data_IF_639573495945
#
_entry.id   IF_639573495945
#
_cell.length_a   1.000
_cell.length_b   1.000
_cell.length_c   1.000
_cell.angle_alpha   90.00
_cell.angle_beta   90.00
_cell.angle_gamma   90.00
#
_symmetry.space_group_name_H-M   'P 1'
#
loop_
_entity.id
_entity.type
_entity.pdbx_description
1 polymer ?
#
# COMPACT_ATOMS: atom_id res chain seq x y z
N UNK A 1 -18.25 -27.39 -9.85
CA UNK A 1 -18.17 -27.47 -7.54
C UNK A 1 -18.52 -26.39 -6.97
N UNK A 2 -19.86 -25.96 -6.65
CA UNK A 2 -20.17 -25.01 -5.88
C UNK A 2 -19.47 -25.44 -4.51
N UNK A 3 -18.53 -24.46 -4.16
CA UNK A 3 -17.98 -24.09 -2.43
C UNK A 3 -18.92 -23.43 -1.94
N UNK A 4 -20.08 -24.14 -0.81
CA UNK A 4 -20.54 -23.17 0.09
C UNK A 4 -20.43 -22.13 0.66
N UNK A 5 -20.61 -20.86 -0.09
CA UNK A 5 -20.06 -19.46 0.95
C UNK A 5 -19.91 -18.85 2.81
N UNK A 6 -20.88 -20.44 3.08
CA UNK A 6 -20.78 -20.70 4.61
C UNK A 6 -19.37 -21.37 4.67
N UNK A 7 -18.76 -22.32 3.91
CA UNK A 7 -17.40 -22.68 4.14
C UNK A 7 -16.37 -22.00 3.71
N UNK A 8 -16.46 -21.16 3.01
CA UNK A 8 -15.12 -20.23 2.76
C UNK A 8 -15.54 -18.95 3.77
N UNK A 9 -16.28 -18.65 4.57
CA UNK A 9 -16.31 -17.58 5.58
C UNK A 9 -15.78 -18.30 6.95
N UNK A 10 -15.81 -19.65 7.18
CA UNK A 10 -15.63 -20.48 7.99
C UNK A 10 -14.20 -20.35 8.05
N UNK A 11 -13.50 -21.19 7.10
CA UNK A 11 -12.21 -20.85 6.79
C UNK A 11 -11.75 -19.19 6.77
N UNK A 12 -12.08 -18.11 6.60
CA UNK A 12 -11.86 -16.83 6.65
C UNK A 12 -12.08 -16.67 8.47
N UNK A 13 -12.65 -17.03 8.49
CA UNK A 13 -12.90 -16.74 10.25
C UNK A 13 -12.14 -17.44 10.83
N UNK A 14 -11.20 -18.74 11.00
CA UNK A 14 -10.83 -19.80 11.17
C UNK A 14 -8.73 -18.82 11.04
N UNK A 15 -8.94 -18.56 9.44
CA UNK A 15 -7.73 -17.90 9.60
C UNK A 15 -7.88 -16.59 10.18
N UNK A 16 -7.98 -15.94 10.83
CA UNK A 16 -7.92 -14.50 11.10
C UNK A 16 -8.54 -14.25 12.31
N UNK A 17 -8.78 -15.77 13.24
CA UNK A 17 -8.63 -15.86 14.41
C UNK A 17 -7.56 -16.38 15.29
N UNK A 18 -6.89 -17.51 14.28
CA UNK A 18 -5.33 -17.79 14.32
C UNK A 18 -4.61 -16.73 14.20
N UNK A 19 -4.81 -15.66 13.18
CA UNK A 19 -3.46 -14.74 13.22
C UNK A 19 -4.15 -13.97 14.31
N UNK A 20 -4.80 -13.97 15.13
CA UNK A 20 -5.25 -12.74 16.16
C UNK A 20 -4.53 -13.96 17.53
N UNK A 21 -4.43 -15.08 17.61
CA UNK A 21 -3.67 -15.43 18.64
C UNK A 21 -2.56 -15.44 18.43
N UNK A 22 -1.57 -15.87 17.31
CA UNK A 22 -0.58 -15.55 16.67
C UNK A 22 0.42 -14.15 17.49
N UNK A 23 -0.46 -13.08 17.28
CA UNK A 23 -0.18 -11.79 17.15
C UNK A 23 -0.07 -11.30 18.99
N UNK A 24 -0.98 -12.44 19.47
CA UNK A 24 -0.48 -12.08 20.85
C UNK A 24 0.51 -13.33 21.48
N UNK A 25 0.46 -14.26 21.16
CA UNK A 25 1.36 -15.29 21.85
C UNK A 25 2.48 -15.58 21.52
N UNK A 26 3.11 -15.38 20.30
CA UNK A 26 4.07 -15.20 19.65
C UNK A 26 5.27 -14.07 19.80
N UNK A 27 6.35 -13.89 20.97
CA UNK A 27 7.30 -13.35 21.18
C UNK A 27 8.12 -12.39 19.92
N UNK A 28 7.52 -11.12 20.07
CA UNK A 28 7.63 -10.19 19.09
C UNK A 28 6.47 -9.73 17.90
N UNK A 29 5.86 -10.94 17.73
CA UNK A 29 4.65 -10.70 16.65
C UNK A 29 3.96 -9.56 16.75
N UNK A 30 3.79 -8.17 18.23
CA UNK A 30 3.27 -7.15 18.15
C UNK A 30 3.61 -6.81 17.67
N UNK A 31 4.82 -6.34 18.20
CA UNK A 31 6.22 -5.30 17.75
C UNK A 31 6.37 -5.46 15.87
N UNK A 32 6.45 -6.47 15.57
CA UNK A 32 6.67 -6.71 13.94
C UNK A 32 5.33 -6.00 13.51
N UNK A 33 4.57 -6.25 13.83
CA UNK A 33 3.05 -5.66 13.35
C UNK A 33 2.86 -4.05 14.01
N UNK A 34 3.18 -3.52 14.85
CA UNK A 34 2.90 -2.09 14.92
C UNK A 34 4.04 -1.36 13.86
N UNK A 35 5.43 -1.83 13.97
CA UNK A 35 6.46 -1.67 12.50
C UNK A 35 5.76 -1.49 11.52
N UNK A 36 4.85 -2.26 11.28
CA UNK A 36 4.42 -2.40 9.60
C UNK A 36 3.38 -1.20 9.33
N UNK A 37 2.70 -0.76 10.64
CA UNK A 37 1.93 0.59 10.52
C UNK A 37 1.96 1.45 9.89
N UNK A 38 3.07 2.31 9.73
CA UNK A 38 3.40 3.60 9.13
C UNK A 38 4.10 3.37 7.60
N UNK A 39 4.25 1.75 7.60
CA UNK A 39 4.72 1.38 6.35
C UNK A 39 2.76 1.48 5.13
N UNK A 40 2.52 0.51 5.99
CA UNK A 40 0.70 0.60 5.04
C UNK A 40 -0.07 1.94 5.09
N UNK A 41 0.35 2.69 5.97
CA UNK A 41 -0.49 3.84 6.05
C UNK A 41 -0.14 4.77 5.10
N UNK A 42 1.43 4.92 4.68
CA UNK A 42 2.08 5.70 4.09
C UNK A 42 1.74 4.79 2.33
N UNK A 43 1.99 3.89 2.37
CA UNK A 43 1.42 2.98 1.26
C UNK A 43 0.10 3.18 0.39
N UNK A 44 -0.85 2.66 1.60
CA UNK A 44 -2.24 3.24 0.61
C UNK A 44 -2.38 4.43 0.54
N UNK A 45 -2.34 5.57 1.35
CA UNK A 45 -2.75 6.61 1.46
C UNK A 45 -2.05 7.47 0.15
N UNK A 46 -0.93 7.33 -0.47
CA UNK A 46 -0.50 8.06 -1.20
C UNK A 46 -0.50 7.55 -2.49
N UNK A 47 -0.38 6.30 -2.60
CA UNK A 47 -1.57 5.30 -4.06
C UNK A 47 -2.80 5.80 -3.98
N UNK A 48 -3.63 5.86 -3.13
CA UNK A 48 -5.24 6.48 -3.45
C UNK A 48 -5.32 8.00 -3.87
N UNK A 49 -4.24 8.91 -3.28
CA UNK A 49 -3.95 9.83 -3.34
C UNK A 49 -3.89 10.38 -4.79
N UNK A 50 -2.49 9.22 -5.14
CA UNK A 50 -2.05 9.32 -6.79
C UNK A 50 -3.17 9.52 -7.88
N UNK A 51 -3.82 8.72 -7.78
CA UNK A 51 -5.05 8.22 -8.45
C UNK A 51 -5.84 9.23 -8.34
N UNK A 52 -6.53 9.87 -7.41
CA UNK A 52 -7.30 11.02 -7.05
C UNK A 52 -6.55 12.44 -7.72
N UNK A 53 -5.38 12.38 -7.71
CA UNK A 53 -4.39 13.47 -8.13
C UNK A 53 -4.43 13.61 -9.97
N UNK A 54 -3.94 12.25 -10.07
CA UNK A 54 -3.99 12.41 -11.80
C UNK A 54 -5.63 12.07 -12.49
N UNK A 55 -6.30 11.58 -11.49
CA UNK A 55 -8.00 12.27 -12.17
C UNK A 55 -8.73 13.52 -12.03
N UNK A 56 -8.18 13.93 -11.49
CA UNK A 56 -7.94 15.56 -10.96
C UNK A 56 -7.53 16.41 -12.32
N UNK A 57 -6.29 16.05 -12.78
CA UNK A 57 -5.36 16.78 -13.52
C UNK A 57 -6.12 16.37 -14.78
N UNK A 58 -6.40 15.35 -15.64
CA UNK A 58 -7.15 14.83 -16.24
C UNK A 58 -8.54 15.35 -16.44
N UNK A 59 -9.00 16.58 -15.67
CA UNK A 59 -10.47 17.45 -15.91
C UNK A 59 -11.48 16.46 -14.88
N UNK A 60 -11.50 15.47 -13.93
CA UNK A 60 -11.96 14.40 -13.13
C UNK A 60 -12.20 14.85 -11.64
N UNK A 61 -12.91 16.62 -11.69
CA UNK A 61 -13.06 17.09 -10.40
C UNK A 61 -13.58 16.43 -9.16
N UNK A 62 -14.63 14.88 -9.64
CA UNK A 62 -15.07 14.13 -8.30
C UNK A 62 -14.17 13.97 -7.19
N UNK A 63 -12.67 13.17 -7.55
CA UNK A 63 -12.19 13.14 -6.16
C UNK A 63 -11.96 14.51 -5.29
N UNK A 64 -11.47 15.58 -5.87
CA UNK A 64 -11.81 16.24 -4.81
C UNK A 64 -12.56 17.12 -4.23
N UNK A 65 -14.18 16.73 -4.74
CA UNK A 65 -15.56 16.88 -4.12
C UNK A 65 -15.94 16.29 -3.05
N UNK A 66 -14.91 14.98 -3.29
CA UNK A 66 -15.09 13.89 -2.04
C UNK A 66 -14.23 13.84 -0.91
N UNK A 67 -12.79 14.81 -1.03
CA UNK A 67 -12.08 15.42 -0.41
C UNK A 67 -11.38 14.00 -0.29
N UNK A 68 -10.54 13.59 -1.45
CA UNK A 68 -10.09 12.82 -1.70
C UNK A 68 -8.62 13.10 -1.86
N UNK A 69 -8.70 14.41 -2.55
CA UNK A 69 -7.07 14.92 -3.02
C UNK A 69 -6.64 15.93 -1.25
N UNK A 70 -6.14 14.61 -0.12
CA UNK A 70 -5.23 14.69 1.05
C UNK A 70 -4.90 13.54 1.18
N UNK A 71 -3.96 14.11 2.36
CA UNK A 71 -2.73 13.11 2.85
C UNK A 71 -3.32 12.35 4.07
N UNK A 72 -4.38 12.79 4.72
CA UNK A 72 -5.12 11.89 5.62
C UNK A 72 -5.39 10.61 5.39
N UNK A 73 -4.33 9.48 6.51
CA UNK A 73 -4.65 8.25 5.77
C UNK A 73 -6.48 7.47 6.60
N UNK A 74 -7.35 8.29 7.15
CA UNK A 74 -8.43 8.07 7.47
C UNK A 74 -8.99 8.45 6.13
N UNK A 75 -9.15 9.09 5.19
CA UNK A 75 -9.53 9.24 4.42
C UNK A 75 -9.69 7.94 2.92
N UNK A 76 -8.39 7.19 3.23
CA UNK A 76 -8.17 6.29 2.04
C UNK A 76 -8.59 4.84 2.93
N UNK A 77 -8.51 4.78 4.45
CA UNK A 77 -8.43 3.68 4.90
C UNK A 77 -10.00 2.65 4.23
N UNK A 78 -10.19 1.41 4.11
CA UNK A 78 -11.19 0.88 4.27
C UNK A 78 -11.25 -0.25 5.78
N UNK A 79 -12.37 -0.11 6.31
CA UNK A 79 -12.18 -0.84 7.52
C UNK A 79 -12.45 -2.18 7.37
N UNK A 80 -12.98 -2.52 6.46
CA UNK A 80 -13.20 -4.45 6.46
C UNK A 80 -11.09 -4.67 5.57
N UNK A 81 -10.80 -3.75 4.68
CA UNK A 81 -9.42 -3.95 4.14
C UNK A 81 -8.81 -3.93 5.16
N UNK A 82 -8.65 -2.74 6.06
CA UNK A 82 -7.78 -2.79 7.41
C UNK A 82 -7.85 -3.55 7.89
N UNK A 83 -8.76 -4.41 8.23
CA UNK A 83 -8.90 -5.73 9.39
C UNK A 83 -8.82 -6.89 8.66
N UNK A 84 -8.57 -6.97 7.62
CA UNK A 84 -7.64 -8.27 6.51
C UNK A 84 -6.49 -8.18 7.22
N UNK A 85 -5.81 -6.77 6.34
CA UNK A 85 -4.51 -6.55 6.50
C UNK A 85 -4.06 -6.85 7.82
N UNK A 86 -4.62 -6.72 8.87
CA UNK A 86 -4.31 -6.43 10.89
C UNK A 86 -4.14 -8.02 10.40
N UNK A 87 -5.15 -8.94 10.47
CA UNK A 87 -5.24 -10.20 10.69
C UNK A 87 -4.95 -11.09 9.50
N UNK A 88 -5.33 -10.98 8.03
CA UNK A 88 -4.55 -11.94 7.25
C UNK A 88 -3.51 -11.43 6.83
N UNK A 89 -2.88 -10.27 6.69
CA UNK A 89 -1.60 -10.22 6.15
C UNK A 89 -1.56 -9.12 4.53
N UNK A 90 -3.00 -9.07 4.39
CA UNK A 90 -3.57 -8.38 3.18
C UNK A 90 -4.50 -7.58 3.46
N UNK A 91 -4.79 -6.72 2.76
CA UNK A 91 -5.95 -5.43 2.78
C UNK A 91 -6.01 -4.62 1.76
N UNK A 92 -7.09 -3.79 1.54
CA UNK A 92 -7.03 -3.03 0.54
C UNK A 92 -7.54 -1.35 1.47
N UNK A 93 -7.64 -0.45 0.16
CA UNK A 93 -7.72 1.28 0.62
C UNK A 93 -8.77 1.27 0.28
N UNK A 94 -9.64 2.00 0.83
CA UNK A 94 -10.96 2.79 0.18
C UNK A 94 -10.66 3.14 -1.21
N UNK A 95 -11.29 2.88 -2.00
CA UNK A 95 -10.77 3.18 -3.97
C UNK A 95 -11.40 4.63 -4.22
N UNK A 96 -10.82 5.48 -4.71
CA UNK A 96 -10.76 6.52 -5.30
C UNK A 96 -11.93 6.15 -6.32
N UNK A 97 -13.12 6.92 -5.96
CA UNK A 97 -13.90 7.03 -7.17
C UNK A 97 -13.80 8.23 -8.68
N UNK A 98 -14.26 7.47 -9.80
CA UNK A 98 -13.39 8.78 -10.97
C UNK A 98 -14.83 8.53 -11.73
N UNK A 99 -15.27 9.40 -12.23
CA UNK A 99 -16.34 10.00 -13.28
C UNK A 99 -15.43 10.15 -14.86
N UNK A 100 -14.92 9.04 -15.32
CA UNK A 100 -15.10 9.04 -16.68
C UNK A 100 -15.27 10.09 -17.55
N UNK A 101 -16.44 10.37 -17.41
CA UNK A 101 -17.42 11.25 -18.43
C UNK A 101 -17.05 12.73 -18.34
N UNK A 102 -15.93 13.38 -16.92
CA UNK A 102 -15.55 14.55 -16.85
C UNK A 102 -13.82 14.71 -17.51
N UNK A 103 -13.34 13.26 -17.71
CA UNK A 103 -11.86 13.47 -18.47
C UNK A 103 -12.51 14.88 -19.54
N UNK A 104 -10.73 15.75 -19.50
CA UNK A 104 -10.72 16.19 -20.59
C UNK A 104 -10.70 15.33 -22.52
N UNK A 105 -11.63 15.68 -23.61
CA UNK A 105 -11.54 15.00 -24.20
C UNK A 105 -10.13 15.45 -24.88
N UNK A 106 -9.22 15.66 -24.64
CA UNK A 106 -7.83 15.51 -25.54
C UNK A 106 -6.68 14.32 -25.70
N UNK A 107 -7.86 13.27 -25.42
CA UNK A 107 -7.01 12.03 -25.11
C UNK A 107 -8.20 10.72 -24.95
N UNK A 108 -8.18 9.77 -25.44
CA UNK A 108 -8.94 8.87 -25.55
C UNK A 108 -9.34 8.20 -24.40
N UNK A 109 -10.93 7.82 -23.75
CA UNK A 109 -11.18 7.96 -22.27
C UNK A 109 -9.93 6.27 -21.74
N UNK A 110 -9.86 5.39 -23.01
CA UNK A 110 -8.89 4.00 -22.21
C UNK A 110 -7.65 4.80 -21.81
N UNK A 111 -6.80 5.49 -22.32
CA UNK A 111 -6.10 6.31 -21.84
C UNK A 111 -5.87 7.44 -20.78
N UNK A 112 -7.00 7.78 -20.35
CA UNK A 112 -6.93 8.55 -19.26
C UNK A 112 -7.22 7.25 -18.44
N UNK A 113 -7.95 6.52 -18.42
CA UNK A 113 -8.27 5.44 -17.54
C UNK A 113 -7.10 5.30 -16.96
N UNK A 114 -6.05 4.44 -17.80
CA UNK A 114 -5.20 3.86 -18.04
C UNK A 114 -3.91 4.83 -16.97
N UNK A 115 -3.74 6.00 -17.67
CA UNK A 115 -2.74 7.03 -17.39
C UNK A 115 -3.44 7.18 -14.98
N UNK A 116 -4.37 7.58 -14.91
CA UNK A 116 -5.25 7.25 -13.72
C UNK A 116 -4.93 6.00 -12.68
N UNK A 117 -4.91 4.76 -13.54
CA UNK A 117 -4.62 3.18 -12.73
C UNK A 117 -2.96 3.47 -12.87
N UNK A 118 -2.30 3.56 -13.52
CA UNK A 118 -0.58 4.10 -13.21
C UNK A 118 -0.39 4.62 -12.38
N UNK A 119 -1.16 5.53 -12.30
CA UNK A 119 -0.21 7.01 -10.99
C UNK A 119 0.02 6.17 -9.31
N UNK A 120 -1.31 5.29 -8.83
CA UNK A 120 -0.91 4.49 -7.59
C UNK A 120 0.08 3.79 -7.50
N UNK A 121 0.27 2.54 -8.70
CA UNK A 121 1.62 2.09 -8.73
C UNK A 121 3.14 2.64 -8.86
N UNK A 122 3.12 3.54 -9.81
CA UNK A 122 3.86 4.28 -9.70
C UNK A 122 4.35 5.36 -8.49
N UNK A 123 3.51 6.09 -7.98
CA UNK A 123 4.05 6.49 -6.54
C UNK A 123 4.37 5.56 -5.64
N UNK A 124 4.24 4.36 -5.46
CA UNK A 124 4.40 3.29 -4.63
C UNK A 124 5.74 3.15 -4.75
N UNK A 125 6.26 2.93 -5.88
CA UNK A 125 7.66 2.64 -6.49
C UNK A 125 8.87 4.17 -6.06
N UNK A 126 7.98 5.12 -6.46
CA UNK A 126 8.64 6.18 -6.33
C UNK A 126 8.94 6.44 -4.70
N UNK A 127 7.85 6.28 -4.04
CA UNK A 127 8.35 6.01 -2.75
C UNK A 127 9.28 5.60 -1.68
N UNK A 128 9.25 4.47 -2.53
CA UNK A 128 10.40 2.91 -2.16
C UNK A 128 11.56 3.50 -2.24
N UNK A 129 12.03 4.15 -3.85
CA UNK A 129 12.84 5.18 -4.35
C UNK A 129 13.50 5.86 -2.63
N UNK A 130 12.49 6.83 -2.45
CA UNK A 130 12.83 8.15 -1.27
C UNK A 130 13.48 7.11 -0.09
N UNK A 131 12.62 6.04 0.04
CA UNK A 131 12.63 5.44 1.63
C UNK A 131 13.93 4.77 1.68
N UNK A 132 14.25 4.34 -0.05
CA UNK A 132 15.36 3.38 0.07
C UNK A 132 16.79 4.24 0.34
N UNK A 133 16.62 5.53 -0.35
CA UNK A 133 17.62 6.54 -0.30
C UNK A 133 17.79 7.09 1.37
N UNK A 134 16.92 7.00 2.03
CA UNK A 134 16.56 7.74 3.20
C UNK A 134 17.46 5.88 4.47
N UNK A 135 17.84 5.32 3.41
CA UNK A 135 17.46 3.95 4.44
C UNK A 135 18.96 3.58 4.24
N UNK A 136 19.77 4.09 3.10
CA UNK A 136 20.81 3.87 2.82
C UNK A 136 21.65 5.29 3.63
N UNK A 137 21.25 6.62 3.58
CA UNK A 137 21.37 7.44 4.34
C UNK A 137 21.89 6.91 6.07
N UNK A 138 21.15 6.75 6.51
CA UNK A 138 20.86 6.21 7.77
C UNK A 138 21.84 5.36 7.92
N UNK A 139 22.10 4.09 7.32
CA UNK A 139 23.19 2.89 7.23
C UNK A 139 24.85 3.32 6.83
N UNK A 140 24.62 5.17 6.22
CA UNK A 140 26.62 5.52 5.48
C UNK A 140 26.66 6.20 7.07
N UNK A 141 25.61 7.28 7.77
CA UNK A 141 25.85 8.43 8.64
C UNK A 141 25.54 8.27 9.68
N UNK A 142 24.25 7.34 10.00
CA UNK A 142 24.06 7.30 11.72
C UNK A 142 25.05 6.17 12.58
N UNK A 143 25.55 6.91 13.81
CA UNK A 143 26.58 6.42 14.46
C UNK A 143 25.79 5.69 15.09
N UNK A 144 26.81 4.25 15.55
CA UNK A 144 26.27 2.74 16.07
C UNK A 144 25.58 2.11 15.20
N UNK A 145 25.72 2.06 13.69
CA UNK A 145 25.05 1.40 12.61
C UNK A 145 26.19 0.68 12.27
N UNK A 146 26.74 -0.83 12.31
CA UNK A 146 27.32 -1.97 11.88
C UNK A 146 26.92 -2.75 10.73
N UNK A 147 27.89 -3.26 9.78
CA UNK A 147 27.29 -4.17 8.34
C UNK A 147 28.60 -5.18 8.70
N UNK A 148 27.81 -6.23 9.08
CA UNK A 148 28.74 -7.68 9.28
C UNK A 148 28.02 -8.46 8.63
N UNK A 149 28.87 -9.86 7.43
CA UNK A 149 28.11 -10.48 7.23
C UNK A 149 27.39 -10.30 6.10
N UNK A 150 26.91 -9.03 5.61
CA UNK A 150 25.38 -8.58 5.34
C UNK A 150 24.38 -8.12 5.55
N UNK A 151 24.50 -8.53 6.78
CA UNK A 151 23.69 -8.02 8.24
C UNK A 151 23.99 -6.94 8.31
N UNK A 152 22.84 -6.03 8.80
CA UNK A 152 22.89 -4.57 9.04
C UNK A 152 22.01 -4.69 11.15
N UNK A 153 23.24 -4.13 11.99
CA UNK A 153 23.16 -4.19 12.94
C UNK A 153 23.21 -2.84 13.69
N UNK A 154 22.72 -2.76 15.01
CA UNK A 154 22.80 -1.40 16.07
C UNK A 154 22.56 -2.11 17.60
N UNK A 155 23.50 -1.69 18.46
CA UNK A 155 23.45 -1.35 19.88
C UNK A 155 22.61 -0.90 19.85
N UNK A 156 22.06 0.34 19.52
CA UNK A 156 20.88 0.92 19.83
C UNK A 156 19.72 0.68 19.33
N UNK A 157 18.94 0.60 20.42
CA UNK A 157 17.43 -0.44 20.35
C UNK A 157 16.40 0.59 19.30
N UNK A 158 16.57 2.21 19.58
CA UNK A 158 15.69 2.77 19.03
C UNK A 158 15.82 3.34 17.17
N UNK A 159 17.40 3.04 17.15
CA UNK A 159 17.58 3.55 15.71
C UNK A 159 17.65 1.97 15.11
N UNK A 160 17.51 0.48 15.61
CA UNK A 160 17.26 -0.82 15.11
C UNK A 160 15.56 -0.36 14.60
N UNK A 161 15.04 0.02 15.62
CA UNK A 161 13.44 0.12 15.44
C UNK A 161 13.14 1.10 13.92
N UNK A 162 13.73 2.10 14.33
CA UNK A 162 13.83 2.81 12.97
C UNK A 162 14.05 2.21 11.55
N UNK A 163 15.46 1.82 11.41
CA UNK A 163 15.57 1.07 10.37
C UNK A 163 14.79 -0.10 10.01
N UNK A 164 14.38 -0.57 10.85
CA UNK A 164 13.16 -1.66 10.33
C UNK A 164 11.81 -1.20 9.88
N UNK A 165 11.75 -0.06 10.85
CA UNK A 165 10.69 0.87 9.87
C UNK A 165 10.55 1.45 8.39
N UNK A 166 11.68 1.72 8.11
CA UNK A 166 12.27 2.42 6.93
C UNK A 166 11.80 1.01 6.00
N UNK A 167 12.77 0.28 6.00
CA UNK A 167 12.79 -1.12 5.57
C UNK A 167 11.19 -1.38 5.48
N UNK A 168 10.26 -1.82 6.00
CA UNK A 168 9.46 -2.11 6.36
C UNK A 168 8.43 -0.87 4.96
N UNK A 169 8.93 0.53 5.12
CA UNK A 169 8.04 1.27 3.97
C UNK A 169 8.68 0.72 2.89
N UNK A 170 9.72 0.31 2.98
CA UNK A 170 10.14 0.23 1.11
C UNK A 170 9.68 -0.86 0.76
N UNK A 171 9.54 -2.31 1.64
CA UNK A 171 9.11 -3.51 1.34
C UNK A 171 7.42 -3.77 0.99
N UNK A 172 6.64 -3.01 1.75
CA UNK A 172 5.43 -2.69 1.34
C UNK A 172 4.61 -1.83 0.09
N UNK A 173 5.91 -0.58 -0.48
CA UNK A 173 5.40 0.12 -0.96
C UNK A 173 5.78 -0.78 -2.72
N UNK A 174 6.92 -1.33 -2.74
CA UNK A 174 7.42 -2.43 -3.42
C UNK A 174 6.25 -3.70 -3.66
N UNK A 175 6.36 -4.17 -2.87
CA UNK A 175 4.72 -5.24 -2.49
C UNK A 175 3.53 -4.60 -3.54
N UNK A 176 3.00 -3.79 -2.99
CA UNK A 176 2.02 -2.94 -3.26
C UNK A 176 1.97 -2.70 -4.45
N UNK A 177 3.08 -1.87 -5.34
CA UNK A 177 3.03 -1.19 -6.44
C UNK A 177 2.97 -2.57 -7.67
N UNK A 178 4.18 -3.77 -7.37
CA UNK A 178 3.71 -4.86 -7.78
C UNK A 178 2.71 -5.56 -8.46
N UNK A 179 2.16 -5.47 -6.97
CA UNK A 179 0.61 -6.16 -6.63
C UNK A 179 -0.51 -6.20 -7.63
N UNK A 180 -0.87 -4.45 -7.62
CA UNK A 180 -1.46 -3.35 -8.54
C UNK A 180 -1.28 -3.41 -9.90
N UNK A 181 -0.25 -4.01 -10.74
CA UNK A 181 0.33 -3.97 -11.40
C UNK A 181 -0.26 -5.58 -12.18
N UNK A 182 -1.09 -6.50 -11.69
CA UNK A 182 -1.07 -7.47 -11.89
C UNK A 182 -2.29 -7.38 -13.07
N UNK A 183 -2.18 -7.80 -14.19
CA UNK A 183 -3.65 -7.67 -15.12
C UNK A 183 -4.63 -8.23 -14.49
N UNK A 184 -5.13 -8.04 -13.46
CA UNK A 184 -6.19 -8.83 -13.06
C UNK A 184 -7.32 -8.20 -12.26
N UNK A 185 -9.08 -7.65 -12.72
CA UNK A 185 -9.64 -6.78 -11.77
C UNK A 185 -10.00 -7.74 -10.67
N UNK A 186 -9.65 -6.91 -9.31
CA UNK A 186 -10.13 -5.31 -9.93
C UNK A 186 -9.07 -4.08 -9.65
N UNK A 187 -7.70 -5.15 -9.82
CA UNK A 187 -6.05 -4.04 -9.66
C UNK A 187 -6.12 -3.09 -11.17
N UNK A 188 -5.78 -2.35 -10.85
CA UNK A 188 -4.99 -1.16 -11.59
C UNK A 188 -4.24 -1.54 -12.70
N UNK A 189 -3.23 -3.19 -12.88
CA UNK A 189 -2.82 -3.55 -13.63
C UNK A 189 -3.63 -4.32 -14.96
N UNK A 190 -5.08 -4.80 -14.76
CA UNK A 190 -6.33 -4.36 -15.94
C UNK A 190 -6.60 -3.53 -16.43
N UNK A 191 -6.93 -1.96 -16.08
CA UNK A 191 -7.15 -0.71 -16.99
C UNK A 191 -5.79 -0.74 -17.53
N UNK A 192 -4.78 -0.72 -16.84
CA UNK A 192 -3.76 -0.38 -18.40
C UNK A 192 -3.61 -1.61 -18.99
N UNK A 193 -3.26 -2.97 -18.96
CA UNK A 193 -3.78 -3.55 -20.17
C UNK A 193 -4.93 -3.80 -21.15
N UNK A 194 -5.64 -3.16 -20.64
CA UNK A 194 -7.15 -2.70 -21.41
C UNK A 194 -7.24 -1.99 -22.41
N UNK A 195 -5.70 -0.33 -22.17
CA UNK A 195 -5.48 0.46 -22.94
C UNK A 195 -4.75 -0.28 -24.41
N UNK A 196 -3.82 -1.40 -24.23
CA UNK A 196 -3.58 -1.78 -25.19
C UNK A 196 -4.21 -2.95 -25.89
#
# INVERSE_FOLDING_TARGET
MYIDKRFIFLIIALMLFSSFINLFSQEGALLSFIITIPGVLIAITFHEFAHAFAADKLGDDTPRSQGRLNLNPFKHLDLFGTIMLVFAGFGWGKPVEINPRNFNRNMSLSKAEAIVAAAGPLMNFLLAIVFEIIFCLIIKFAPGVNVAGGFIYSTNEALRIAITVVQSIVSINIGLGVFNLIPLPPLDGSKILMHF
#
